data_IF_600012396509
#
_entry.id   IF_600012396509
#
_cell.length_a   1.000
_cell.length_b   1.000
_cell.length_c   1.000
_cell.angle_alpha   90.00
_cell.angle_beta   90.00
_cell.angle_gamma   90.00
#
_symmetry.space_group_name_H-M   'P 1'
#
loop_
_entity.id
_entity.type
_entity.pdbx_description
1 polymer ?
#
# COMPACT_ATOMS: atom_id res chain seq x y z
N UNK A 1 -6.09 3.40 -34.94
CA UNK A 1 -5.68 2.80 -34.49
C UNK A 1 -5.18 3.74 -33.00
N UNK A 2 -5.00 4.79 -32.49
CA UNK A 2 -4.97 5.46 -31.29
C UNK A 2 -5.15 5.12 -29.91
N UNK A 3 -6.45 4.35 -29.84
CA UNK A 3 -6.90 4.53 -28.54
C UNK A 3 -6.82 2.51 -28.14
N UNK A 4 -5.29 2.27 -28.50
CA UNK A 4 -4.84 0.55 -28.11
C UNK A 4 -3.90 1.78 -27.30
N UNK A 5 -3.14 2.54 -27.69
CA UNK A 5 -1.84 2.71 -26.80
C UNK A 5 -2.32 3.27 -25.58
N UNK A 6 -2.86 4.20 -25.48
CA UNK A 6 -3.42 5.06 -24.47
C UNK A 6 -4.27 4.28 -23.31
N UNK A 7 -4.71 2.74 -23.19
CA UNK A 7 -5.30 1.90 -23.04
C UNK A 7 -4.03 1.40 -22.12
N UNK A 8 -3.26 0.52 -23.26
CA UNK A 8 -2.32 -0.11 -22.44
C UNK A 8 -1.07 0.99 -21.51
N UNK A 9 -1.03 2.12 -21.56
CA UNK A 9 -0.60 3.28 -20.70
C UNK A 9 -1.58 3.17 -19.59
N UNK A 10 -2.30 2.99 -19.33
CA UNK A 10 -3.54 2.97 -18.31
C UNK A 10 -3.24 2.45 -17.37
N UNK A 11 -3.45 0.31 -18.40
CA UNK A 11 -3.21 -0.45 -17.48
C UNK A 11 -2.10 -0.81 -17.04
N UNK A 12 -0.53 -0.16 -17.64
CA UNK A 12 0.43 0.04 -16.51
C UNK A 12 0.59 1.16 -15.44
N UNK A 13 -0.31 2.19 -15.77
CA UNK A 13 -0.03 2.77 -14.32
C UNK A 13 -1.24 2.52 -13.51
N UNK A 14 -2.23 1.76 -13.64
CA UNK A 14 -2.90 0.67 -12.81
C UNK A 14 -1.92 0.15 -12.00
N UNK A 15 -1.06 -0.82 -12.66
CA UNK A 15 -0.31 -1.74 -11.72
C UNK A 15 0.86 -0.87 -11.16
N UNK A 16 0.69 0.22 -11.84
CA UNK A 16 2.00 0.85 -10.36
C UNK A 16 1.21 1.89 -9.40
N UNK A 17 -0.03 2.05 -9.98
CA UNK A 17 -0.60 2.85 -8.59
C UNK A 17 -0.71 1.94 -7.32
N UNK A 18 -1.55 0.74 -8.00
CA UNK A 18 -2.10 -0.72 -7.14
C UNK A 18 -0.71 -1.40 -6.93
N UNK A 19 0.47 -1.55 -6.82
CA UNK A 19 1.54 -2.44 -6.52
C UNK A 19 2.15 -1.01 -5.14
N UNK A 20 2.37 -0.02 -5.35
CA UNK A 20 2.35 0.64 -4.64
C UNK A 20 1.71 1.28 -3.24
N UNK A 21 0.05 1.34 -3.76
CA UNK A 21 -0.64 0.85 -2.61
C UNK A 21 -0.82 0.36 -1.44
N UNK A 22 -0.53 -1.27 -2.07
CA UNK A 22 -0.46 -2.23 -1.91
C UNK A 22 0.91 -2.24 -0.38
N UNK A 23 1.77 -2.34 -0.91
CA UNK A 23 3.51 -2.13 -1.20
C UNK A 23 3.10 -0.97 0.58
N UNK A 24 2.72 0.14 0.48
CA UNK A 24 2.45 0.85 1.52
C UNK A 24 1.46 0.60 2.72
N UNK A 25 0.16 -0.37 2.29
CA UNK A 25 -0.44 -1.30 3.27
C UNK A 25 0.62 -2.45 3.80
N UNK A 26 1.44 -3.27 3.74
CA UNK A 26 1.85 -3.78 3.61
C UNK A 26 2.84 -3.39 4.58
N UNK A 27 3.39 -2.54 4.80
CA UNK A 27 4.29 -1.88 5.16
C UNK A 27 4.00 -1.43 6.89
N UNK A 28 2.42 -0.67 6.95
CA UNK A 28 1.49 -0.20 8.01
C UNK A 28 1.06 -1.43 8.42
N UNK A 29 1.35 -2.71 8.06
CA UNK A 29 0.82 -4.07 8.35
C UNK A 29 1.89 -4.69 9.38
N UNK A 30 3.13 -4.04 8.83
CA UNK A 30 4.35 -5.07 9.49
C UNK A 30 4.66 -3.99 10.62
N UNK A 31 4.81 -2.40 10.75
CA UNK A 31 4.85 -2.03 12.01
C UNK A 31 3.70 -2.10 12.72
N UNK A 32 2.65 -2.51 12.54
CA UNK A 32 1.69 -2.84 13.96
C UNK A 32 1.64 -4.07 14.35
N UNK A 33 2.10 -4.98 13.56
CA UNK A 33 2.61 -6.64 13.98
C UNK A 33 3.59 -6.14 15.05
N UNK A 34 4.81 -5.80 14.49
CA UNK A 34 5.76 -5.45 15.33
C UNK A 34 5.01 -4.87 17.07
N UNK A 35 4.56 -3.86 16.97
CA UNK A 35 3.43 -3.15 18.07
C UNK A 35 2.90 -4.30 18.93
N UNK A 36 2.04 -5.09 18.00
CA UNK A 36 1.35 -6.32 19.03
C UNK A 36 2.80 -7.02 19.83
N UNK A 37 3.56 -7.24 18.59
CA UNK A 37 4.59 -8.11 19.26
C UNK A 37 5.16 -8.05 20.14
N UNK A 38 5.42 -6.60 20.74
CA UNK A 38 6.15 -6.20 21.50
C UNK A 38 5.23 -5.95 22.87
N UNK A 39 3.62 -5.94 22.42
CA UNK A 39 2.94 -6.07 24.18
C UNK A 39 2.60 -7.78 24.66
N UNK A 40 3.00 -8.32 23.37
CA UNK A 40 3.06 -9.93 23.92
C UNK A 40 4.32 -10.40 24.64
N UNK A 41 5.28 -9.73 24.23
CA UNK A 41 6.67 -10.21 24.54
C UNK A 41 6.69 -9.31 26.00
N UNK A 42 6.17 -8.35 26.37
CA UNK A 42 6.42 -7.65 27.42
C UNK A 42 5.88 -8.03 28.72
N UNK A 43 5.02 -8.85 28.51
CA UNK A 43 4.25 -9.80 29.80
C UNK A 43 5.65 -10.69 30.24
N UNK A 44 6.63 -11.40 29.45
CA UNK A 44 7.91 -12.38 29.92
C UNK A 44 9.15 -11.90 30.09
N UNK A 45 9.42 -10.45 29.37
CA UNK A 45 10.80 -9.97 29.50
C UNK A 45 10.69 -8.68 30.14
N UNK A 46 9.46 -8.59 31.15
CA UNK A 46 9.27 -6.72 31.72
C UNK A 46 10.91 -6.35 32.23
N UNK A 47 11.02 -7.17 33.22
CA UNK A 47 12.64 -6.84 33.91
C UNK A 47 13.48 -6.26 32.59
N UNK A 48 13.68 -7.17 31.84
CA UNK A 48 14.68 -6.73 30.49
C UNK A 48 14.56 -5.68 30.21
N UNK A 49 13.18 -5.77 29.77
CA UNK A 49 12.85 -4.51 29.12
C UNK A 49 12.92 -2.71 29.75
N UNK A 50 12.82 -3.14 30.80
CA UNK A 50 12.97 -1.91 31.95
C UNK A 50 14.51 -1.80 32.07
N UNK A 51 15.57 -2.72 31.86
CA UNK A 51 17.01 -1.59 31.63
C UNK A 51 16.66 -1.07 30.52
N UNK A 52 16.49 -0.92 30.28
CA UNK A 52 16.73 -0.03 28.62
C UNK A 52 15.24 0.83 28.39
N UNK A 53 14.60 1.31 28.99
CA UNK A 53 13.13 2.19 28.85
C UNK A 53 13.12 3.17 27.53
N UNK A 54 14.55 3.46 27.96
CA UNK A 54 14.51 5.08 26.69
C UNK A 54 14.59 4.34 25.10
N UNK A 55 15.54 3.34 24.97
CA UNK A 55 15.17 2.71 23.68
C UNK A 55 14.15 1.63 23.38
N UNK A 56 13.50 1.09 23.98
CA UNK A 56 11.93 0.57 24.07
C UNK A 56 11.32 1.57 23.69
N UNK A 57 10.49 2.83 24.67
CA UNK A 57 9.83 3.56 24.12
C UNK A 57 10.20 4.53 22.80
N UNK A 58 11.85 4.94 22.58
CA UNK A 58 11.28 5.46 20.86
C UNK A 58 11.15 4.39 19.99
N UNK A 59 11.61 3.18 20.02
CA UNK A 59 11.14 2.08 19.22
C UNK A 59 9.99 2.20 18.93
N UNK A 60 9.32 2.25 19.85
CA UNK A 60 7.47 1.66 19.79
C UNK A 60 7.23 2.90 19.47
N UNK A 61 7.48 4.12 19.79
CA UNK A 61 6.89 5.36 18.92
C UNK A 61 7.09 5.49 17.92
N UNK A 62 8.72 4.98 17.49
CA UNK A 62 8.78 5.24 15.74
C UNK A 62 8.27 4.48 14.98
N UNK A 63 7.66 2.95 15.41
CA UNK A 63 6.35 1.86 14.87
C UNK A 63 5.04 3.17 14.67
N UNK A 64 4.53 3.26 16.13
CA UNK A 64 3.47 4.28 16.37
C UNK A 64 3.18 5.40 15.23
N UNK A 65 4.42 6.09 14.95
CA UNK A 65 4.91 7.46 13.90
C UNK A 65 4.64 6.65 12.72
N UNK A 66 5.55 5.51 12.30
CA UNK A 66 5.33 4.99 10.86
C UNK A 66 3.70 4.45 10.69
N UNK A 67 3.51 3.91 10.82
CA UNK A 67 1.51 3.68 11.25
C UNK A 67 1.06 4.77 10.68
N UNK A 68 1.13 5.80 11.63
CA UNK A 68 0.15 7.18 11.48
C UNK A 68 0.54 7.46 10.34
N UNK A 69 1.58 7.57 9.85
CA UNK A 69 2.07 8.96 8.89
C UNK A 69 1.79 8.16 7.78
N UNK A 70 1.76 6.99 7.68
CA UNK A 70 1.47 5.91 6.29
C UNK A 70 0.51 5.55 6.04
N UNK A 71 -0.80 5.87 7.01
CA UNK A 71 -2.27 5.60 7.08
C UNK A 71 -3.08 7.11 6.79
N UNK A 72 -2.27 7.95 7.42
CA UNK A 72 -2.69 9.44 7.07
C UNK A 72 -2.24 9.55 5.77
N UNK A 73 -0.81 9.22 4.90
CA UNK A 73 -0.86 9.44 3.48
C UNK A 73 -1.47 8.71 2.71
N UNK A 74 -1.91 7.71 3.21
CA UNK A 74 -2.82 6.70 2.32
C UNK A 74 -4.59 7.05 2.37
N UNK A 75 -4.74 7.34 2.95
CA UNK A 75 -6.02 8.06 3.57
C UNK A 75 -6.05 9.71 3.18
N UNK A 76 -5.04 10.25 3.13
CA UNK A 76 -5.11 11.91 3.45
C UNK A 76 -5.92 12.71 2.03
N UNK A 77 -6.60 13.45 2.31
CA UNK A 77 -7.09 14.09 1.20
C UNK A 77 -6.22 15.25 0.82
N UNK A 78 -5.06 15.55 0.88
CA UNK A 78 -4.01 16.58 0.91
C UNK A 78 -2.55 16.14 0.64
N UNK A 79 -2.13 14.60 0.28
CA UNK A 79 -0.69 14.80 0.14
C UNK A 79 -0.39 15.62 -1.01
N UNK A 80 1.06 15.60 -1.12
CA UNK A 80 1.48 16.45 -2.26
C UNK A 80 1.29 15.42 -3.86
N UNK A 81 1.02 16.06 -4.74
CA UNK A 81 1.23 15.64 -5.89
C UNK A 81 2.14 14.16 -6.28
N UNK A 82 3.21 13.99 -5.58
CA UNK A 82 4.17 12.92 -5.75
C UNK A 82 3.98 11.71 -4.58
N UNK A 83 2.76 11.54 -3.93
CA UNK A 83 2.16 10.97 -3.09
C UNK A 83 1.26 10.34 -3.49
N UNK A 84 0.87 8.72 -3.43
CA UNK A 84 0.22 7.65 -4.09
C UNK A 84 -0.89 7.88 -3.45
N UNK A 85 -2.25 8.34 -3.35
CA UNK A 85 -3.21 8.20 -2.66
C UNK A 85 -4.42 7.31 -2.84
N UNK A 86 -5.14 6.59 -2.01
CA UNK A 86 -6.32 5.77 -2.00
C UNK A 86 -7.27 6.49 -2.60
N UNK A 87 -7.71 7.78 -2.59
CA UNK A 87 -8.17 8.83 -3.69
C UNK A 87 -8.08 8.97 -5.01
N UNK A 88 -6.51 9.19 -5.07
CA UNK A 88 -6.40 9.43 -6.50
C UNK A 88 -5.99 8.18 -7.21
N UNK A 89 -6.00 6.82 -6.47
CA UNK A 89 -6.10 5.86 -7.13
C UNK A 89 -7.66 5.40 -7.75
N UNK A 90 -8.60 6.00 -6.78
CA UNK A 90 -10.34 5.34 -6.82
C UNK A 90 -10.39 6.69 -8.08
N UNK A 91 -10.30 7.64 -8.06
CA UNK A 91 -10.21 8.94 -9.20
C UNK A 91 -9.71 8.59 -10.68
N UNK A 92 -8.38 7.80 -10.92
CA UNK A 92 -7.70 6.99 -11.66
C UNK A 92 -8.78 5.50 -12.24
N UNK A 93 -9.00 5.10 -11.32
CA UNK A 93 -10.34 4.07 -11.71
C UNK A 93 -11.29 4.30 -12.53
N UNK A 94 -11.74 5.41 -11.72
CA UNK A 94 -13.19 6.36 -12.30
C UNK A 94 -12.77 6.43 -13.82
N UNK A 95 -11.86 7.41 -13.59
CA UNK A 95 -11.52 7.86 -15.33
C UNK A 95 -11.33 6.51 -16.33
N UNK A 96 -11.05 5.76 -16.15
CA UNK A 96 -10.20 4.44 -16.95
C UNK A 96 -11.05 3.00 -16.57
N UNK A 97 -12.47 3.52 -16.37
CA UNK A 97 -13.21 2.17 -16.25
C UNK A 97 -13.82 1.15 -17.75
N UNK A 98 -13.42 1.48 -18.69
CA UNK A 98 -13.22 1.06 -20.03
C UNK A 98 -11.75 0.15 -19.90
N UNK A 99 -10.57 0.35 -19.21
CA UNK A 99 -9.92 -1.20 -18.99
C UNK A 99 -10.59 -2.09 -18.09
N UNK A 100 -11.30 -1.87 -17.34
CA UNK A 100 -12.17 -2.99 -16.64
C UNK A 100 -13.29 -4.10 -17.10
N UNK A 101 -13.54 -3.45 -18.62
CA UNK A 101 -14.46 -4.20 -19.47
C UNK A 101 -14.22 -5.46 -19.46
N UNK A 102 -15.50 -6.50 -19.48
CA UNK A 102 -14.97 -7.97 -20.16
C UNK A 102 -14.14 -8.17 -20.99
N UNK A 103 -14.63 -7.22 -22.42
CA UNK A 103 -13.45 -6.84 -23.42
C UNK A 103 -12.39 -6.85 -23.42
N UNK A 104 -11.83 -5.46 -22.52
CA UNK A 104 -10.18 -5.52 -22.20
C UNK A 104 -10.05 -6.20 -21.39
N UNK A 105 -10.94 -7.28 -20.21
CA UNK A 105 -10.38 -8.44 -19.31
C UNK A 105 -9.75 -9.52 -20.60
N UNK A 106 -10.33 -10.00 -21.36
CA UNK A 106 -10.37 -11.14 -22.02
C UNK A 106 -9.46 -10.86 -23.33
N UNK A 107 -8.85 -9.08 -23.74
CA UNK A 107 -7.87 -9.19 -24.63
C UNK A 107 -6.66 -8.95 -23.43
N UNK A 108 -6.41 -9.31 -21.99
CA UNK A 108 -5.84 -9.46 -21.17
C UNK A 108 -5.50 -10.46 -21.13
N UNK A 109 -6.07 -11.64 -21.06
CA UNK A 109 -6.25 -13.18 -20.93
C UNK A 109 -5.44 -13.47 -22.45
N UNK A 110 -5.67 -13.48 -23.37
CA UNK A 110 -4.91 -13.66 -24.49
C UNK A 110 -3.47 -13.08 -24.98
N UNK A 111 -3.55 -11.85 -23.83
CA UNK A 111 -1.61 -11.28 -24.46
C UNK A 111 -0.80 -12.04 -23.52
N UNK A 112 -1.64 -12.60 -22.54
CA UNK A 112 -0.93 -13.80 -21.37
C UNK A 112 -0.72 -14.90 -22.11
N UNK A 113 -0.57 -15.10 -22.66
CA UNK A 113 -0.51 -16.87 -23.57
C UNK A 113 0.12 -18.24 -22.35
N UNK A 114 -0.84 -18.37 -21.32
CA UNK A 114 -1.23 -19.01 -20.38
C UNK A 114 -2.10 -20.22 -20.71
N UNK A 115 -2.35 -20.77 -22.40
CA UNK A 115 -2.92 -21.68 -22.10
C UNK A 115 -2.09 -22.98 -22.89
N UNK A 116 -0.74 -23.34 -22.17
CA UNK A 116 -0.24 -24.48 -22.28
C UNK A 116 0.26 -25.17 -21.20
#
# INVERSE_FOLDING_TARGET
MIASNDKLKAEGEFSRYHERLRNELNRVYWHFRLLDYFKEIQKDYDQELNQTPTFWGLTINAHVFSVLTRLNNFFGKKGKVSHLHMRSFLDFVKENLDIFSSEAFERRLRMVNRYD
#
